data_IF_236897974672
#
_entry.id   IF_236897974672
#
_cell.length_a   1.000
_cell.length_b   1.000
_cell.length_c   1.000
_cell.angle_alpha   90.00
_cell.angle_beta   90.00
_cell.angle_gamma   90.00
#
_symmetry.space_group_name_H-M   'P 1'
#
loop_
_entity.id
_entity.type
_entity.pdbx_description
1 polymer ?
#
# COMPACT_ATOMS: atom_id res chain seq x y z
N UNK A 1 -23.18 42.06 -25.42
CA UNK A 1 -24.60 42.70 -25.77
C UNK A 1 -25.24 41.73 -26.64
N UNK A 2 -26.17 40.77 -26.13
CA UNK A 2 -27.14 39.86 -27.04
C UNK A 2 -26.38 38.66 -26.55
N UNK A 3 -27.14 38.38 -25.26
CA UNK A 3 -28.43 38.23 -24.58
C UNK A 3 -29.55 37.42 -25.61
N UNK A 4 -29.89 36.23 -25.29
CA UNK A 4 -31.11 35.41 -24.94
C UNK A 4 -31.89 35.45 -26.00
N UNK A 5 -32.13 33.70 -26.88
CA UNK A 5 -32.51 33.28 -27.08
C UNK A 5 -32.95 31.75 -27.64
N UNK A 6 -33.00 30.47 -25.97
CA UNK A 6 -33.97 29.45 -26.33
C UNK A 6 -33.47 28.29 -25.19
N UNK A 7 -34.42 28.85 -24.25
CA UNK A 7 -35.48 27.86 -23.03
C UNK A 7 -37.20 27.25 -23.69
N UNK A 8 -37.46 26.88 -23.84
CA UNK A 8 -38.52 26.20 -23.64
C UNK A 8 -39.14 25.64 -24.66
N UNK A 9 -39.26 23.95 -25.02
CA UNK A 9 -40.37 23.59 -25.17
C UNK A 9 -40.26 21.98 -24.03
N UNK A 10 -41.36 21.81 -22.97
CA UNK A 10 -42.19 21.74 -22.97
C UNK A 10 -43.01 20.15 -24.12
N UNK A 11 -42.74 18.76 -23.57
CA UNK A 11 -43.76 18.29 -22.69
C UNK A 11 -44.77 17.47 -23.54
N UNK A 12 -45.08 16.48 -23.99
CA UNK A 12 -46.25 15.47 -23.75
C UNK A 12 -45.97 14.23 -23.66
N UNK A 13 -45.62 13.19 -23.25
CA UNK A 13 -46.76 12.34 -22.93
C UNK A 13 -47.70 11.48 -23.61
N UNK A 14 -47.23 10.01 -23.69
CA UNK A 14 -48.29 8.41 -23.91
C UNK A 14 -47.45 7.66 -23.11
N UNK A 15 -48.35 6.80 -21.91
CA UNK A 15 -48.20 5.49 -22.08
C UNK A 15 -48.70 4.54 -22.82
N UNK A 16 -48.10 3.14 -23.17
CA UNK A 16 -48.47 2.13 -23.41
C UNK A 16 -47.99 1.12 -22.39
N UNK A 17 -48.58 0.31 -22.27
CA UNK A 17 -48.60 -1.27 -21.30
C UNK A 17 -48.98 -2.48 -22.38
N UNK A 18 -49.19 -3.52 -21.50
CA UNK A 18 -48.13 -4.59 -21.56
C UNK A 18 -48.96 -6.24 -22.21
N UNK A 19 -47.95 -7.05 -22.61
CA UNK A 19 -48.30 -8.59 -22.68
C UNK A 19 -47.32 -9.62 -23.15
N UNK A 20 -46.98 -10.29 -22.81
CA UNK A 20 -47.43 -11.65 -22.50
C UNK A 20 -46.42 -12.69 -21.89
N UNK A 21 -46.70 -13.10 -20.45
CA UNK A 21 -46.62 -14.61 -19.95
C UNK A 21 -46.29 -15.62 -20.68
N UNK A 22 -45.18 -16.19 -20.98
CA UNK A 22 -44.90 -18.05 -21.17
C UNK A 22 -44.31 -18.49 -20.18
N UNK A 23 -45.12 -19.51 -19.64
CA UNK A 23 -44.80 -20.25 -18.86
C UNK A 23 -44.66 -22.14 -19.55
N UNK A 24 -43.76 -22.84 -19.06
CA UNK A 24 -43.79 -24.48 -19.65
C UNK A 24 -42.72 -25.31 -18.78
N UNK A 25 -43.82 -25.88 -18.31
CA UNK A 25 -43.71 -27.15 -18.04
C UNK A 25 -42.16 -27.44 -17.08
N UNK A 26 -42.75 -28.38 -15.51
CA UNK A 26 -42.20 -29.45 -15.26
C UNK A 26 -41.15 -30.24 -15.72
N UNK A 27 -40.03 -30.85 -15.59
CA UNK A 27 -40.03 -32.45 -15.97
C UNK A 27 -39.73 -33.28 -14.38
N UNK A 28 -40.20 -33.79 -13.85
CA UNK A 28 -39.53 -35.07 -12.91
C UNK A 28 -39.31 -35.61 -13.18
N UNK A 29 -37.83 -36.45 -13.04
CA UNK A 29 -37.26 -37.70 -12.46
C UNK A 29 -36.76 -38.00 -11.32
N UNK A 30 -37.47 -38.64 -10.82
CA UNK A 30 -37.39 -39.54 -9.24
C UNK A 30 -36.76 -41.08 -9.68
N UNK A 31 -35.75 -41.11 -9.37
CA UNK A 31 -34.87 -42.46 -8.96
C UNK A 31 -34.08 -42.46 -7.35
N UNK A 32 -34.09 -44.11 -7.33
CA UNK A 32 -34.21 -44.37 -5.72
C UNK A 32 -32.89 -44.09 -5.12
N UNK A 33 -33.36 -43.79 -3.87
CA UNK A 33 -32.27 -44.16 -2.53
C UNK A 33 -32.02 -45.55 -2.09
N UNK A 34 -30.84 -45.93 -2.30
CA UNK A 34 -30.35 -47.17 -1.61
C UNK A 34 -29.31 -46.25 -0.24
N UNK A 35 -29.16 -46.54 1.08
CA UNK A 35 -28.90 -45.78 2.31
C UNK A 35 -27.92 -47.21 2.20
N UNK A 36 -26.28 -46.97 3.12
CA UNK A 36 -25.71 -47.55 4.15
C UNK A 36 -24.26 -47.47 4.17
N UNK A 37 -23.64 -47.77 5.45
CA UNK A 37 -23.06 -46.38 5.97
C UNK A 37 -21.40 -46.65 5.67
N UNK A 38 -21.04 -45.55 6.92
CA UNK A 38 -20.34 -45.72 7.97
C UNK A 38 -18.38 -45.86 7.33
N UNK A 39 -17.70 -44.50 7.13
CA UNK A 39 -16.21 -45.00 7.74
C UNK A 39 -15.50 -43.28 7.24
N UNK A 40 -15.02 -42.74 7.82
CA UNK A 40 -13.74 -42.15 7.97
C UNK A 40 -13.52 -40.68 8.82
N UNK A 41 -13.78 -40.65 10.30
CA UNK A 41 -13.04 -39.55 10.96
C UNK A 41 -11.96 -39.56 11.50
N UNK A 42 -10.99 -40.29 11.45
CA UNK A 42 -9.96 -40.84 11.69
C UNK A 42 -8.99 -39.68 10.86
N UNK A 43 -9.33 -38.73 9.77
CA UNK A 43 -7.92 -38.02 8.79
C UNK A 43 -7.96 -37.33 9.28
N UNK A 44 -8.79 -36.19 9.84
CA UNK A 44 -8.66 -34.60 10.17
C UNK A 44 -8.05 -34.18 11.39
N UNK A 45 -8.69 -35.45 13.27
CA UNK A 45 -7.38 -34.56 13.65
C UNK A 45 -6.04 -34.89 13.67
N UNK A 46 -5.54 -35.67 12.78
CA UNK A 46 -3.96 -36.26 13.14
C UNK A 46 -3.53 -34.66 12.17
N UNK A 47 -4.34 -33.93 11.31
CA UNK A 47 -3.85 -32.88 10.51
C UNK A 47 -3.99 -31.52 11.53
N UNK A 48 -4.72 -31.48 12.68
CA UNK A 48 -4.81 -30.31 13.30
C UNK A 48 -3.44 -30.68 14.87
N UNK A 49 -3.65 -32.12 15.26
CA UNK A 49 -2.48 -32.09 16.08
C UNK A 49 -0.76 -31.96 15.55
N UNK A 50 -0.89 -32.34 14.20
CA UNK A 50 0.48 -31.77 13.78
C UNK A 50 0.58 -30.29 13.14
N UNK A 51 -0.24 -29.32 12.87
CA UNK A 51 -0.15 -28.13 13.08
C UNK A 51 0.01 -27.68 14.11
N UNK A 52 -0.74 -27.80 15.20
CA UNK A 52 -0.17 -27.42 16.90
C UNK A 52 0.98 -27.77 17.27
N UNK A 53 1.53 -28.70 16.87
CA UNK A 53 2.96 -28.81 17.53
C UNK A 53 3.61 -28.40 16.48
N UNK A 54 3.28 -27.73 15.16
CA UNK A 54 4.11 -27.15 14.93
C UNK A 54 4.20 -26.04 15.45
N UNK A 55 3.33 -24.99 15.43
CA UNK A 55 2.91 -24.07 15.84
C UNK A 55 3.78 -24.01 17.36
N UNK A 56 3.61 -24.89 18.39
CA UNK A 56 4.41 -25.28 19.61
C UNK A 56 5.40 -24.82 19.51
N UNK A 57 6.17 -25.90 18.78
CA UNK A 57 7.83 -25.68 18.72
C UNK A 57 7.99 -24.36 17.85
N UNK A 58 7.21 -23.68 17.50
CA UNK A 58 7.38 -22.18 16.76
C UNK A 58 7.44 -21.11 17.61
N UNK A 59 6.53 -21.58 18.51
CA UNK A 59 6.00 -20.71 19.52
C UNK A 59 7.63 -20.79 20.93
N UNK A 60 8.11 -22.08 21.15
CA UNK A 60 8.39 -22.47 22.16
C UNK A 60 10.11 -21.74 21.63
N UNK A 61 10.52 -22.17 20.53
CA UNK A 61 11.14 -21.59 19.78
C UNK A 61 11.84 -20.20 19.39
N UNK A 62 10.46 -19.43 19.53
CA UNK A 62 10.69 -18.03 19.52
C UNK A 62 10.64 -17.36 20.76
N UNK A 63 10.12 -18.28 21.67
CA UNK A 63 10.88 -17.63 23.25
C UNK A 63 11.77 -18.28 23.21
N UNK A 64 12.76 -19.08 23.03
CA UNK A 64 13.64 -19.27 23.25
C UNK A 64 14.94 -18.51 22.87
N UNK A 65 14.66 -18.13 21.21
CA UNK A 65 15.54 -16.93 21.00
C UNK A 65 15.54 -15.69 21.59
N UNK A 66 13.96 -15.33 21.33
CA UNK A 66 13.81 -13.87 22.98
C UNK A 66 14.48 -13.86 23.86
N UNK A 67 14.92 -15.25 24.55
CA UNK A 67 15.33 -15.45 26.06
C UNK A 67 16.35 -14.92 25.53
N UNK A 68 17.79 -15.36 24.41
CA UNK A 68 19.01 -15.32 24.02
C UNK A 68 19.28 -13.75 23.43
N UNK A 69 18.09 -12.99 23.47
CA UNK A 69 18.29 -11.21 23.03
C UNK A 69 18.17 -11.30 21.44
N UNK A 70 17.59 -12.31 20.49
CA UNK A 70 17.44 -12.37 19.15
C UNK A 70 15.98 -12.43 19.40
N UNK A 71 14.98 -10.79 19.28
CA UNK A 71 14.00 -10.53 19.01
C UNK A 71 13.66 -10.30 17.67
N UNK A 72 12.80 -11.03 16.73
CA UNK A 72 12.34 -10.89 15.32
C UNK A 72 12.37 -10.04 14.58
N UNK A 73 12.97 -9.83 13.52
CA UNK A 73 13.08 -8.74 12.51
C UNK A 73 11.47 -7.94 12.61
N UNK A 74 11.51 -6.74 12.70
CA UNK A 74 10.37 -6.11 12.75
C UNK A 74 9.80 -5.85 11.16
N UNK A 75 8.81 -6.13 10.73
CA UNK A 75 7.76 -5.52 9.80
C UNK A 75 7.46 -4.01 9.69
N UNK A 76 7.83 -3.78 8.26
CA UNK A 76 7.80 -1.93 8.59
C UNK A 76 6.83 -1.73 8.77
N UNK A 77 5.48 -2.11 9.39
CA UNK A 77 4.46 -1.98 9.88
C UNK A 77 3.98 -2.10 11.05
N UNK A 78 4.93 -2.82 12.18
CA UNK A 78 5.36 -3.01 12.99
C UNK A 78 6.39 -2.33 13.64
N UNK A 79 6.91 -0.94 13.60
CA UNK A 79 7.77 0.24 13.65
C UNK A 79 6.43 1.39 14.40
N UNK A 80 6.10 0.51 15.65
CA UNK A 80 5.17 1.59 16.37
C UNK A 80 5.99 2.80 16.80
N UNK A 81 5.95 3.93 16.47
CA UNK A 81 6.86 5.41 16.95
C UNK A 81 6.28 5.24 18.82
N UNK A 82 6.31 4.64 19.18
CA UNK A 82 6.29 4.58 20.34
C UNK A 82 7.46 3.41 21.13
N UNK A 83 7.34 2.89 20.48
CA UNK A 83 8.91 1.73 20.51
C UNK A 83 9.94 2.87 21.71
N UNK A 84 10.15 2.74 22.79
CA UNK A 84 11.41 3.73 23.18
C UNK A 84 12.93 2.94 22.46
N UNK A 85 13.09 2.42 21.72
CA UNK A 85 14.41 1.81 20.97
C UNK A 85 14.60 2.60 19.77
N UNK A 86 12.63 2.77 18.83
CA UNK A 86 12.09 3.04 17.85
C UNK A 86 12.91 5.03 18.04
N UNK A 87 12.35 5.08 19.11
CA UNK A 87 12.21 6.80 19.17
C UNK A 87 13.88 7.60 19.64
N UNK A 88 14.41 6.50 20.11
CA UNK A 88 16.08 7.16 20.43
C UNK A 88 16.86 6.83 18.36
N UNK A 89 16.46 5.58 18.10
CA UNK A 89 17.32 5.56 16.55
C UNK A 89 16.81 6.58 15.86
N UNK A 90 15.50 7.03 15.91
CA UNK A 90 15.32 8.25 15.32
C UNK A 90 15.34 9.47 15.59
N UNK A 91 15.82 9.79 16.74
CA UNK A 91 16.31 11.19 17.27
C UNK A 91 17.81 11.10 16.74
N UNK A 92 18.46 9.48 16.95
CA UNK A 92 20.17 9.68 15.88
C UNK A 92 19.95 10.43 15.21
N UNK A 93 19.44 9.35 13.97
CA UNK A 93 19.23 9.71 12.57
C UNK A 93 18.73 11.12 12.20
N UNK A 94 17.79 11.41 12.92
CA UNK A 94 17.37 12.82 13.08
C UNK A 94 18.62 14.00 13.34
N UNK A 95 19.36 13.55 14.04
CA UNK A 95 20.77 14.51 14.52
C UNK A 95 21.84 14.13 13.04
N UNK A 96 21.73 13.44 12.88
CA UNK A 96 23.17 13.22 11.95
C UNK A 96 22.35 13.23 10.64
N UNK A 97 21.22 13.21 9.72
CA UNK A 97 20.80 13.24 8.99
C UNK A 97 19.90 14.48 8.20
N UNK A 98 19.52 14.94 9.53
CA UNK A 98 18.24 16.27 9.34
C UNK A 98 16.97 15.31 9.11
N UNK A 99 16.73 14.22 8.77
CA UNK A 99 15.57 13.49 8.54
C UNK A 99 15.20 12.54 9.09
N UNK A 100 13.80 11.83 9.64
CA UNK A 100 13.12 11.25 10.49
C UNK A 100 13.65 9.81 9.80
N UNK A 101 13.51 8.60 10.79
CA UNK A 101 13.45 7.57 10.32
C UNK A 101 12.20 6.75 9.08
N UNK A 102 11.69 7.79 9.66
CA UNK A 102 10.38 7.29 8.30
C UNK A 102 10.59 7.36 7.12
N UNK A 103 11.06 8.70 6.66
CA UNK A 103 11.37 8.87 5.29
C UNK A 103 13.13 8.01 4.04
N UNK A 104 13.39 7.33 5.35
CA UNK A 104 14.64 6.35 5.04
C UNK A 104 14.05 5.53 3.91
N UNK A 105 14.84 4.98 3.18
CA UNK A 105 13.91 3.91 1.79
C UNK A 105 13.51 3.00 2.41
N UNK A 106 14.14 2.76 3.92
CA UNK A 106 14.08 1.29 4.31
C UNK A 106 14.48 1.29 5.38
N UNK A 107 12.96 1.69 6.53
CA UNK A 107 13.25 2.40 7.90
C UNK A 107 13.25 0.94 8.76
N UNK A 108 12.91 -0.03 8.06
CA UNK A 108 12.68 -1.38 9.33
C UNK A 108 14.18 -2.02 9.05
N UNK A 109 15.00 -1.84 7.82
CA UNK A 109 15.77 -2.42 7.90
C UNK A 109 17.03 -1.82 8.66
N UNK A 110 16.62 -0.77 8.78
CA UNK A 110 17.85 -0.03 9.45
C UNK A 110 17.76 0.10 11.19
N UNK A 111 16.20 -0.11 11.81
CA UNK A 111 16.21 -0.61 12.86
C UNK A 111 16.64 -1.72 13.20
N UNK A 112 16.25 -3.15 12.18
CA UNK A 112 17.00 -4.42 12.95
C UNK A 112 18.37 -4.46 12.54
N UNK A 113 19.25 -3.57 11.50
CA UNK A 113 20.23 -3.12 11.71
C UNK A 113 21.15 -2.86 12.97
N UNK A 114 20.35 -1.81 13.57
CA UNK A 114 20.77 -1.26 14.92
C UNK A 114 20.51 -2.36 15.72
N UNK A 115 19.52 -2.86 16.13
CA UNK A 115 19.25 -3.96 16.81
C UNK A 115 20.07 -5.21 17.24
N UNK A 116 20.75 -5.29 15.56
CA UNK A 116 21.97 -6.64 15.60
C UNK A 116 23.37 -5.85 15.94
N UNK A 117 23.65 -4.64 15.68
CA UNK A 117 24.67 -4.07 15.83
C UNK A 117 24.50 -3.69 17.67
N UNK A 118 23.18 -3.67 18.55
CA UNK A 118 23.51 -3.62 19.66
C UNK A 118 23.97 -4.63 19.94
N UNK A 119 23.06 -6.04 19.86
CA UNK A 119 23.48 -7.32 20.26
C UNK A 119 25.27 -7.86 19.75
N UNK A 120 25.60 -7.59 18.59
CA UNK A 120 27.10 -7.75 18.46
C UNK A 120 28.11 -6.82 19.22
N UNK A 121 27.48 -5.55 19.41
CA UNK A 121 28.18 -5.22 20.47
C UNK A 121 28.21 -5.45 21.90
N UNK A 122 27.11 -5.45 22.46
CA UNK A 122 26.86 -6.56 23.74
C UNK A 122 27.88 -7.56 23.94
N UNK A 123 27.98 -8.39 22.81
CA UNK A 123 28.59 -9.74 22.61
C UNK A 123 30.55 -9.33 22.81
N UNK A 124 30.70 -8.00 21.83
CA UNK A 124 32.04 -7.88 22.24
C UNK A 124 32.20 -6.94 23.21
N UNK A 125 31.64 -6.38 23.78
CA UNK A 125 31.79 -5.73 25.57
C UNK A 125 31.98 -6.88 26.19
N UNK A 126 31.31 -8.26 26.37
CA UNK A 126 31.36 -9.52 26.87
C UNK A 126 32.44 -10.05 26.82
N UNK A 127 33.38 -10.09 25.80
CA UNK A 127 34.46 -11.01 25.18
C UNK A 127 35.64 -10.32 25.15
N UNK A 128 35.41 -8.79 25.68
CA UNK A 128 36.54 -7.93 26.03
C UNK A 128 36.59 -7.14 27.65
N UNK A 129 35.56 -8.11 28.18
CA UNK A 129 35.57 -7.90 29.36
C UNK A 129 35.13 -6.53 29.79
N UNK A 130 34.48 -5.57 28.96
CA UNK A 130 33.85 -4.10 29.39
C UNK A 130 32.65 -4.69 30.21
N UNK A 131 32.44 -4.02 31.17
CA UNK A 131 30.91 -4.42 32.27
C UNK A 131 30.41 -2.97 32.68
N UNK A 132 29.12 -2.98 32.95
CA UNK A 132 28.48 -0.98 32.73
C UNK A 132 28.03 -0.44 31.98
N UNK A 133 28.18 -1.19 30.66
CA UNK A 133 27.35 -0.31 29.23
C UNK A 133 25.94 -0.56 29.28
N UNK A 134 24.60 0.12 29.72
CA UNK A 134 23.66 -0.27 30.18
C UNK A 134 22.81 -0.28 28.55
N UNK A 135 23.74 0.99 28.04
CA UNK A 135 23.12 1.21 26.48
C UNK A 135 24.02 1.36 25.42
N UNK A 136 23.92 0.16 24.68
CA UNK A 136 24.77 0.10 23.47
C UNK A 136 24.49 0.89 21.82
N UNK A 137 23.41 1.73 22.10
CA UNK A 137 22.83 2.55 21.03
C UNK A 137 23.50 4.15 21.07
N UNK A 138 23.86 3.79 19.66
CA UNK A 138 25.29 5.52 19.30
C UNK A 138 26.34 5.35 20.00
N UNK A 139 26.62 4.45 20.77
CA UNK A 139 27.75 3.90 21.03
C UNK A 139 28.81 3.18 20.26
N UNK A 140 30.26 4.08 19.42
CA UNK A 140 30.58 3.48 19.14
C UNK A 140 31.48 2.56 18.62
N UNK A 141 31.63 1.82 18.08
CA UNK A 141 32.39 -0.21 18.04
C UNK A 141 33.89 0.39 18.97
N UNK A 142 34.89 1.46 18.58
CA UNK A 142 35.68 1.99 19.13
C UNK A 142 35.76 2.29 20.77
N UNK A 143 34.29 2.14 21.33
CA UNK A 143 34.34 3.31 22.93
C UNK A 143 34.03 1.33 22.94
N UNK A 144 33.35 0.55 22.72
CA UNK A 144 33.07 -0.77 23.38
C UNK A 144 34.53 -1.71 23.39
N UNK A 145 35.31 -1.22 22.72
CA UNK A 145 36.68 -2.53 21.95
C UNK A 145 37.90 -2.15 23.38
N UNK A 146 38.06 -2.80 24.13
CA UNK A 146 39.30 -2.82 25.22
C UNK A 146 40.33 -2.99 24.67
N UNK A 147 39.91 -4.05 23.14
CA UNK A 147 41.11 -4.50 22.57
C UNK A 147 40.88 -6.37 23.62
N UNK A 148 41.29 -7.03 22.88
CA UNK A 148 41.74 -8.55 23.12
C UNK A 148 40.71 -9.08 22.47
N UNK A 149 39.89 -10.48 23.55
CA UNK A 149 38.74 -11.66 22.83
C UNK A 149 39.09 -12.73 22.31
N UNK A 150 40.51 -12.74 21.78
CA UNK A 150 41.18 -13.97 20.80
C UNK A 150 40.29 -14.24 19.54
N UNK A 151 40.60 -14.84 18.57
CA UNK A 151 39.69 -15.34 17.18
C UNK A 151 38.29 -14.65 17.13
N UNK A 152 37.32 -15.09 18.16
CA UNK A 152 36.16 -14.64 17.99
C UNK A 152 36.00 -13.79 17.93
N UNK A 153 36.56 -12.74 18.94
CA UNK A 153 36.23 -11.23 18.99
C UNK A 153 36.70 -10.79 17.56
N UNK A 154 37.52 -11.38 17.18
CA UNK A 154 37.97 -10.39 15.31
C UNK A 154 37.11 -10.90 15.05
N UNK A 155 36.32 -12.08 14.94
CA UNK A 155 34.88 -12.15 13.97
C UNK A 155 33.92 -11.61 14.13
N UNK A 156 33.28 -11.31 15.24
CA UNK A 156 32.51 -10.69 15.58
C UNK A 156 33.16 -8.94 15.91
N UNK A 157 34.29 -8.17 15.32
CA UNK A 157 34.80 -7.35 14.61
C UNK A 157 34.51 -6.95 13.48
N UNK A 158 34.88 -8.05 12.46
CA UNK A 158 34.41 -8.21 10.84
C UNK A 158 32.63 -8.17 10.61
N UNK A 159 32.19 -8.68 11.65
CA UNK A 159 30.51 -8.67 11.38
C UNK A 159 29.88 -7.30 11.37
N UNK A 160 30.44 -6.69 12.65
CA UNK A 160 30.11 -5.32 13.41
C UNK A 160 30.60 -4.25 12.18
N UNK A 161 31.61 -4.07 11.77
CA UNK A 161 32.31 -3.16 10.64
C UNK A 161 31.00 -3.68 9.28
N UNK A 162 30.96 -4.90 9.05
CA UNK A 162 30.01 -4.77 7.89
C UNK A 162 28.53 -4.42 8.16
N UNK A 163 28.15 -4.82 9.33
CA UNK A 163 26.82 -3.96 9.07
C UNK A 163 26.95 -2.57 9.55
N UNK A 164 27.95 -1.95 10.25
CA UNK A 164 27.94 -0.42 10.17
C UNK A 164 28.08 0.18 8.65
N UNK A 165 28.81 -0.51 7.99
CA UNK A 165 28.55 0.07 6.45
C UNK A 165 27.49 -0.35 5.95
N UNK A 166 26.82 -1.35 5.40
CA UNK A 166 24.89 -1.54 5.43
C UNK A 166 24.55 -0.59 6.18
N UNK A 167 24.31 0.00 7.54
CA UNK A 167 23.85 1.03 8.41
C UNK A 167 23.86 2.17 7.54
N UNK A 168 25.41 2.42 7.37
CA UNK A 168 25.43 3.73 7.10
C UNK A 168 24.98 4.14 5.41
N UNK A 169 25.08 3.29 4.64
CA UNK A 169 23.92 3.23 3.53
C UNK A 169 22.67 3.37 3.21
N UNK A 170 22.00 3.07 4.53
CA UNK A 170 20.58 2.67 4.98
C UNK A 170 20.26 4.17 5.38
N UNK A 171 21.05 4.39 6.63
CA UNK A 171 20.59 6.03 6.56
C UNK A 171 20.77 7.09 5.57
N UNK A 172 21.99 6.79 4.71
CA UNK A 172 21.99 7.83 3.58
C UNK A 172 20.79 7.84 2.51
N UNK A 173 20.34 6.17 2.30
CA UNK A 173 19.48 6.52 1.49
C UNK A 173 17.75 6.83 1.89
N UNK A 174 17.98 8.10 1.59
CA UNK A 174 16.91 8.90 1.98
C UNK A 174 15.86 9.26 0.79
N UNK A 175 14.73 8.87 1.25
CA UNK A 175 13.71 9.68 -0.12
C UNK A 175 13.41 10.69 0.54
N UNK A 176 14.51 11.68 -0.07
CA UNK A 176 14.28 13.02 -0.21
C UNK A 176 13.00 13.86 -0.56
N UNK A 177 12.52 14.37 0.23
CA UNK A 177 11.24 14.98 0.53
C UNK A 177 11.20 16.13 -0.46
N UNK A 178 12.07 16.57 -1.60
CA UNK A 178 12.00 17.30 -2.46
C UNK A 178 11.32 16.34 -3.87
N UNK A 179 11.54 15.04 -3.78
CA UNK A 179 11.10 14.24 -4.74
C UNK A 179 9.78 13.91 -4.77
N UNK A 180 9.33 13.89 -3.58
CA UNK A 180 7.87 13.93 -3.03
C UNK A 180 7.03 15.21 -3.86
N UNK A 181 7.60 16.16 -4.01
CA UNK A 181 6.89 17.31 -4.31
C UNK A 181 7.17 18.02 -5.78
N UNK A 182 8.31 16.88 -6.28
CA UNK A 182 8.43 17.07 -7.91
C UNK A 182 7.03 15.82 -8.25
N UNK A 183 6.85 15.33 -7.72
CA UNK A 183 5.52 13.69 -8.05
C UNK A 183 4.19 14.67 -7.75
N UNK A 184 4.11 15.71 -6.53
CA UNK A 184 2.59 15.96 -6.41
C UNK A 184 2.66 17.36 -7.48
N UNK A 185 3.69 18.20 -8.12
CA UNK A 185 4.27 18.92 -9.07
C UNK A 185 3.66 18.31 -10.34
N UNK A 186 4.33 17.28 -10.89
CA UNK A 186 4.25 16.60 -11.86
C UNK A 186 2.44 16.08 -12.12
N UNK A 187 1.39 15.75 -11.00
CA UNK A 187 0.54 15.40 -10.65
C UNK A 187 -0.30 16.50 -11.34
N UNK A 188 -0.15 17.76 -10.47
CA UNK A 188 -1.01 19.26 -10.78
C UNK A 188 -0.99 19.19 -12.42
N UNK A 189 0.24 19.19 -12.75
CA UNK A 189 0.55 19.71 -14.08
C UNK A 189 -0.13 18.68 -15.05
N UNK A 190 -0.29 17.79 -14.35
CA UNK A 190 -1.18 16.33 -15.37
C UNK A 190 -2.39 16.50 -15.37
N UNK A 191 -2.99 17.12 -14.08
CA UNK A 191 -4.24 17.14 -14.32
C UNK A 191 -4.63 18.64 -15.03
N UNK A 192 -4.14 19.61 -14.59
CA UNK A 192 -4.09 20.84 -15.52
C UNK A 192 -4.08 20.38 -17.01
N UNK A 193 -3.12 19.61 -17.81
CA UNK A 193 -2.99 19.18 -18.82
C UNK A 193 -4.49 18.30 -19.44
N UNK A 194 -4.42 17.37 -18.76
CA UNK A 194 -5.71 16.36 -19.24
C UNK A 194 -6.58 16.65 -19.11
N UNK A 195 -7.13 18.06 -18.20
CA UNK A 195 -8.68 19.20 -18.40
C UNK A 195 -8.24 20.13 -19.91
N UNK A 196 -7.29 20.25 -19.61
CA UNK A 196 -7.35 20.98 -21.65
C UNK A 196 -7.17 19.79 -22.73
N UNK A 197 -6.71 18.84 -22.15
CA UNK A 197 -7.34 17.55 -23.50
C UNK A 197 -8.77 17.50 -23.47
N UNK A 198 -9.49 17.18 -22.75
CA UNK A 198 -10.73 17.02 -22.50
C UNK A 198 -11.84 17.75 -22.99
N UNK A 199 -11.22 19.20 -23.13
CA UNK A 199 -12.57 20.30 -23.49
C UNK A 199 -11.71 21.22 -24.35
N UNK A 200 -10.58 21.62 -24.54
CA UNK A 200 -10.26 21.68 -26.13
C UNK A 200 -8.71 21.34 -26.00
N UNK A 201 -8.27 20.38 -27.09
CA UNK A 201 -7.71 19.90 -27.33
C UNK A 201 -6.49 20.39 -28.30
N UNK A 202 -7.53 22.23 -28.99
CA UNK A 202 -6.94 22.43 -30.03
C UNK A 202 -5.89 23.60 -29.40
N UNK A 203 -5.84 24.18 -28.24
CA UNK A 203 -5.26 25.19 -27.37
C UNK A 203 -3.91 24.01 -27.14
N UNK A 204 -3.64 22.89 -27.17
CA UNK A 204 -2.14 22.33 -27.17
C UNK A 204 -1.54 21.55 -28.59
N UNK A 205 -2.30 21.22 -29.48
CA UNK A 205 -2.42 20.71 -30.61
C UNK A 205 -2.87 21.62 -31.75
N UNK A 206 -3.44 22.73 -31.88
CA UNK A 206 -3.85 23.45 -33.02
C UNK A 206 -2.66 23.83 -33.80
N UNK A 207 -2.09 24.58 -32.80
CA UNK A 207 -0.64 24.52 -33.99
C UNK A 207 0.24 23.27 -34.86
N UNK A 208 -0.45 22.34 -34.88
CA UNK A 208 0.42 21.12 -35.50
C UNK A 208 -0.85 20.53 -36.87
N UNK A 209 -0.10 20.70 -37.67
CA UNK A 209 -0.73 20.51 -39.10
C UNK A 209 -1.74 19.03 -39.43
N UNK A 210 -1.11 17.96 -38.39
CA UNK A 210 -1.68 16.48 -38.21
C UNK A 210 -3.07 16.57 -37.49
N UNK A 211 -2.75 17.61 -36.72
CA UNK A 211 -3.98 17.91 -35.63
C UNK A 211 -5.22 18.31 -36.03
N UNK A 212 -4.96 19.52 -37.34
CA UNK A 212 -5.82 20.20 -38.11
C UNK A 212 -6.48 19.25 -39.22
N UNK A 213 -5.50 18.53 -40.14
CA UNK A 213 -5.55 17.75 -40.73
C UNK A 213 -5.84 16.08 -40.98
N UNK A 214 -5.74 15.79 -39.60
CA UNK A 214 -6.58 14.11 -39.23
C UNK A 214 -7.79 14.20 -38.93
N UNK A 215 -8.67 13.69 -39.51
CA UNK A 215 -10.56 13.53 -38.99
C UNK A 215 -9.87 12.69 -37.48
N UNK A 216 -10.97 13.53 -36.30
CA UNK A 216 -11.45 12.29 -34.98
C UNK A 216 -9.69 12.46 -34.43
N UNK A 217 -8.76 13.22 -34.42
CA UNK A 217 -7.81 12.93 -33.82
C UNK A 217 -7.46 14.06 -32.08
N UNK A 218 -8.60 14.87 -32.53
CA UNK A 218 -8.92 15.57 -31.44
C UNK A 218 -9.88 14.93 -30.21
N UNK A 219 -11.18 13.46 -30.73
CA UNK A 219 -12.05 12.89 -30.01
C UNK A 219 -10.56 11.51 -29.16
N UNK A 220 -9.35 11.10 -30.12
CA UNK A 220 -8.81 10.37 -29.31
C UNK A 220 -7.69 11.12 -28.26
N UNK A 221 -7.17 12.32 -28.43
CA UNK A 221 -7.07 13.59 -27.24
C UNK A 221 -8.14 13.45 -26.29
N UNK A 222 -8.81 13.78 -26.70
CA UNK A 222 -10.31 13.92 -25.83
C UNK A 222 -10.71 12.51 -24.64
N UNK A 223 -10.53 11.51 -25.14
CA UNK A 223 -10.32 9.99 -24.46
C UNK A 223 -9.10 9.87 -23.67
N UNK A 224 -7.82 9.95 -24.26
CA UNK A 224 -6.36 9.99 -23.42
C UNK A 224 -6.83 10.71 -21.92
N UNK A 225 -7.42 12.31 -22.50
CA UNK A 225 -7.37 12.63 -21.20
C UNK A 225 -8.39 12.31 -20.21
N UNK A 226 -8.98 11.60 -20.42
CA UNK A 226 -9.92 11.30 -19.47
C UNK A 226 -9.11 10.07 -18.36
N UNK A 227 -8.59 9.30 -19.66
CA UNK A 227 -7.61 8.04 -18.99
C UNK A 227 -5.91 8.69 -18.13
N UNK A 228 -5.91 9.89 -18.42
CA UNK A 228 -5.08 10.61 -17.80
C UNK A 228 -5.22 10.30 -16.57
N UNK A 229 -6.38 10.05 -15.68
CA UNK A 229 -6.48 10.24 -14.41
C UNK A 229 -5.87 8.69 -13.62
N UNK A 230 -6.10 7.51 -14.57
CA UNK A 230 -5.25 6.57 -14.10
C UNK A 230 -4.29 6.47 -14.66
N UNK A 231 -3.42 6.84 -15.60
CA UNK A 231 -2.58 6.50 -16.39
C UNK A 231 -1.67 7.27 -15.66
N UNK A 232 -1.85 8.69 -15.41
CA UNK A 232 -0.31 9.34 -14.88
C UNK A 232 -0.90 10.11 -13.20
N UNK A 233 -2.08 10.60 -13.21
CA UNK A 233 -2.68 11.94 -12.00
C UNK A 233 -2.53 10.58 -10.69
N UNK A 234 -3.19 9.64 -10.58
CA UNK A 234 -3.13 8.66 -9.32
C UNK A 234 -1.89 8.05 -9.37
N UNK A 235 -1.26 7.77 -10.13
CA UNK A 235 0.21 7.02 -10.39
C UNK A 235 1.11 7.85 -9.36
N UNK A 236 1.01 9.05 -9.91
CA UNK A 236 1.89 10.47 -9.68
C UNK A 236 2.16 10.85 -8.13
N UNK A 237 0.16 10.61 -7.74
CA UNK A 237 -0.15 10.80 -6.14
C UNK A 237 0.19 9.38 -5.64
N UNK A 238 0.39 8.18 -6.08
CA UNK A 238 0.87 7.29 -5.00
C UNK A 238 2.09 7.22 -4.88
N UNK A 239 3.12 7.55 -5.90
CA UNK A 239 4.70 7.43 -5.88
C UNK A 239 5.27 8.02 -4.76
N UNK A 240 4.52 9.06 -4.13
CA UNK A 240 4.66 9.94 -3.02
C UNK A 240 4.92 9.02 -2.06
N UNK A 241 4.52 8.01 -1.87
CA UNK A 241 4.29 6.77 -0.50
C UNK A 241 3.93 7.18 0.26
N UNK A 242 2.20 7.76 0.41
CA UNK A 242 1.40 8.25 1.01
C UNK A 242 0.77 6.78 1.82
N UNK A 243 1.29 7.32 3.37
CA UNK A 243 0.98 6.61 4.56
C UNK A 243 -0.62 6.65 5.27
N UNK A 244 -1.19 5.77 6.01
CA UNK A 244 -2.79 6.12 6.84
C UNK A 244 -3.57 6.01 5.25
N UNK A 245 -4.44 7.20 5.86
CA UNK A 245 -6.06 7.52 5.03
C UNK A 245 -5.64 7.71 3.61
N UNK A 246 -4.39 8.31 3.48
CA UNK A 246 -4.10 8.86 1.77
C UNK A 246 -4.03 7.58 0.95
N UNK A 247 -2.88 6.47 2.10
CA UNK A 247 -2.96 5.07 1.12
C UNK A 247 -4.51 5.01 0.38
N UNK A 248 -5.30 4.51 1.60
CA UNK A 248 -6.42 3.83 1.63
C UNK A 248 -7.27 4.76 0.20
N UNK A 249 -7.03 5.74 0.11
CA UNK A 249 -7.90 6.75 -0.84
C UNK A 249 -7.49 6.52 -2.11
N UNK A 250 -5.83 6.13 -2.38
CA UNK A 250 -4.89 6.41 -3.62
C UNK A 250 -5.82 5.15 -4.41
N UNK A 251 -5.40 3.93 -3.20
CA UNK A 251 -5.78 2.42 -3.52
C UNK A 251 -6.99 2.45 -4.29
N UNK A 252 -8.36 2.85 -3.66
CA UNK A 252 -9.49 2.77 -4.02
C UNK A 252 -9.75 3.57 -5.16
N UNK A 253 -9.23 4.85 -5.79
CA UNK A 253 -8.95 5.56 -6.79
C UNK A 253 -8.47 5.00 -7.92
N UNK A 254 -7.25 4.67 -7.53
CA UNK A 254 -6.57 3.67 -8.70
C UNK A 254 -7.42 2.26 -8.98
N UNK A 255 -8.34 1.55 -8.25
CA UNK A 255 -9.30 1.09 -9.27
C UNK A 255 -10.82 1.30 -9.96
N UNK A 256 -11.26 2.52 -9.16
CA UNK A 256 -12.38 2.78 -9.28
C UNK A 256 -12.43 4.10 -10.48
N UNK A 257 -10.74 4.55 -10.87
CA UNK A 257 -10.87 5.35 -11.85
C UNK A 257 -10.96 4.74 -13.48
N UNK A 258 -10.48 3.51 -13.23
CA UNK A 258 -10.20 3.04 -14.82
C UNK A 258 -11.72 2.23 -15.08
N UNK A 259 -12.41 1.99 -14.28
CA UNK A 259 -13.73 1.20 -14.30
C UNK A 259 -14.91 2.12 -14.93
N UNK A 260 -14.69 3.71 -13.80
CA UNK A 260 -15.36 4.64 -14.42
C UNK A 260 -14.96 5.00 -15.85
N UNK A 261 -13.72 5.36 -16.29
CA UNK A 261 -13.58 5.50 -17.71
C UNK A 261 -14.00 4.48 -18.33
N UNK A 262 -14.10 2.80 -18.13
CA UNK A 262 -14.86 2.29 -19.09
C UNK A 262 -16.20 2.35 -19.09
N UNK A 263 -16.43 2.49 -18.08
CA UNK A 263 -18.20 2.44 -17.86
C UNK A 263 -18.98 3.35 -18.52
N UNK A 264 -18.48 4.72 -17.94
CA UNK A 264 -18.85 6.15 -18.04
C UNK A 264 -19.31 6.51 -20.07
N UNK A 265 -18.80 6.13 -21.05
CA UNK A 265 -19.31 6.19 -22.27
C UNK A 265 -20.64 5.77 -22.75
N UNK A 266 -20.84 4.51 -21.63
CA UNK A 266 -22.23 3.93 -22.24
C UNK A 266 -23.41 4.87 -21.67
N UNK A 267 -23.10 5.86 -20.75
CA UNK A 267 -24.17 6.92 -19.99
C UNK A 267 -24.09 8.52 -20.43
N UNK A 268 -22.80 8.66 -20.99
CA UNK A 268 -22.33 9.95 -22.04
C UNK A 268 -21.37 9.65 -22.38
N UNK A 269 -21.29 10.60 -23.61
CA UNK A 269 -20.16 11.11 -24.53
C UNK A 269 -19.49 12.26 -24.74
N UNK A 270 -19.90 12.91 -23.20
CA UNK A 270 -18.61 13.92 -22.97
C UNK A 270 -17.78 13.43 -22.52
N UNK A 271 -16.45 13.85 -23.00
CA UNK A 271 -15.25 13.15 -22.18
C UNK A 271 -15.05 14.53 -21.31
N UNK A 272 -15.54 15.57 -21.16
CA UNK A 272 -15.54 16.42 -19.58
C UNK A 272 -15.94 16.08 -18.13
N UNK A 273 -17.64 15.60 -18.94
CA UNK A 273 -18.21 14.83 -17.62
C UNK A 273 -17.50 13.58 -17.39
N UNK A 274 -17.15 12.59 -17.89
CA UNK A 274 -15.96 11.78 -17.71
C UNK A 274 -14.93 11.44 -16.77
N UNK A 275 -14.33 13.02 -17.47
CA UNK A 275 -13.16 13.58 -16.46
C UNK A 275 -13.73 14.13 -15.08
N UNK A 276 -14.95 14.92 -14.95
CA UNK A 276 -15.15 15.21 -13.19
C UNK A 276 -15.56 14.04 -13.17
N UNK A 277 -16.04 13.11 -13.31
CA UNK A 277 -16.74 11.57 -12.67
C UNK A 277 -15.40 10.91 -11.79
N UNK A 278 -14.27 11.09 -12.81
CA UNK A 278 -13.15 10.55 -12.34
C UNK A 278 -12.54 11.54 -10.83
N UNK A 279 -12.99 12.71 -11.53
CA UNK A 279 -12.37 13.52 -9.98
C UNK A 279 -13.28 13.78 -9.22
N UNK A 280 -14.06 13.30 -9.16
CA UNK A 280 -15.63 13.05 -8.28
C UNK A 280 -15.21 12.00 -7.18
N UNK A 281 -15.04 10.82 -8.00
CA UNK A 281 -14.38 9.73 -7.70
C UNK A 281 -13.22 9.24 -6.63
N UNK A 282 -12.09 10.16 -7.49
CA UNK A 282 -11.09 10.70 -6.43
C UNK A 282 -11.18 10.95 -5.13
N UNK A 283 -11.76 12.25 -5.28
CA UNK A 283 -12.38 12.93 -4.30
C UNK A 283 -13.11 12.25 -3.27
N UNK A 284 -14.05 11.65 -3.76
CA UNK A 284 -14.96 10.97 -2.53
C UNK A 284 -13.86 9.72 -2.16
N UNK A 285 -13.32 9.07 -2.90
CA UNK A 285 -12.04 8.21 -2.14
C UNK A 285 -11.54 8.52 -1.02
N UNK A 286 -10.81 9.64 -0.70
CA UNK A 286 -10.62 10.74 -0.30
C UNK A 286 -11.27 11.15 1.01
N UNK A 287 -12.04 11.35 0.88
CA UNK A 287 -13.15 11.64 1.82
C UNK A 287 -13.90 10.34 2.36
N UNK A 288 -14.15 9.05 1.56
CA UNK A 288 -14.49 8.23 2.18
C UNK A 288 -13.69 7.74 3.41
N UNK A 289 -11.92 7.89 2.79
CA UNK A 289 -11.25 7.44 3.37
C UNK A 289 -10.22 8.17 4.76
N UNK A 290 -10.76 9.12 4.61
CA UNK A 290 -10.75 10.42 5.91
C UNK A 290 -11.67 10.18 7.06
N UNK A 291 -13.03 9.54 6.36
CA UNK A 291 -14.19 9.60 7.48
C UNK A 291 -14.03 8.03 8.08
N UNK A 292 -13.29 6.87 7.58
CA UNK A 292 -12.95 5.88 8.09
C UNK A 292 -12.08 5.69 9.01
N UNK A 293 -11.29 6.38 8.72
CA UNK A 293 -9.84 6.20 9.44
C UNK A 293 -9.93 6.47 10.93
N UNK A 294 -10.56 6.90 11.55
CA UNK A 294 -10.83 7.45 12.86
C UNK A 294 -11.60 6.00 13.40
N UNK A 295 -12.37 5.38 12.44
CA UNK A 295 -13.20 4.32 13.13
C UNK A 295 -12.41 3.30 13.04
N UNK A 296 -11.12 3.33 12.26
CA UNK A 296 -10.67 1.97 12.48
C UNK A 296 -9.30 1.92 13.53
N UNK A 297 -9.09 2.88 14.23
CA UNK A 297 -8.00 3.30 15.41
C UNK A 297 -8.73 3.13 16.40
N UNK A 298 -10.25 2.44 16.64
CA UNK A 298 -10.76 1.98 18.19
C UNK A 298 -11.52 0.45 17.92
N UNK A 299 -11.34 -0.66 18.14
CA UNK A 299 -11.92 -1.94 17.94
C UNK A 299 -11.15 -2.61 16.82
N UNK A 300 -10.69 -3.90 17.91
CA UNK A 300 -10.57 -5.38 17.23
C UNK A 300 -12.27 -5.66 16.81
N UNK A 301 -12.89 -6.35 16.02
CA UNK A 301 -13.80 -6.77 15.97
C UNK A 301 -14.84 -6.20 15.67
N UNK A 302 -15.74 -7.03 14.24
CA UNK A 302 -16.88 -6.46 14.06
C UNK A 302 -17.41 -5.90 12.71
N UNK A 303 -16.72 -5.27 11.98
CA UNK A 303 -17.00 -4.61 10.78
C UNK A 303 -18.13 -5.02 9.85
N UNK A 304 -19.76 -4.89 9.32
CA UNK A 304 -20.46 -5.20 8.73
C UNK A 304 -19.45 -4.91 7.24
N UNK A 305 -18.41 -4.89 6.86
CA UNK A 305 -17.93 -5.34 5.42
C UNK A 305 -18.49 -6.78 4.61
N UNK A 306 -18.99 -6.42 3.70
CA UNK A 306 -19.12 -7.80 3.20
C UNK A 306 -18.03 -8.57 2.56
N UNK A 307 -17.54 -9.78 2.57
CA UNK A 307 -16.26 -10.38 2.07
C UNK A 307 -15.80 -10.07 1.05
N UNK A 308 -16.51 -9.48 0.26
CA UNK A 308 -16.07 -9.61 -1.34
C UNK A 308 -15.15 -7.70 -0.96
N UNK A 309 -15.72 -6.74 -0.14
CA UNK A 309 -15.02 -5.92 -0.31
C UNK A 309 -13.44 -6.02 0.33
N UNK A 310 -13.78 -6.73 1.80
CA UNK A 310 -12.62 -6.97 2.44
C UNK A 310 -11.90 -8.00 1.45
N UNK A 311 -12.10 -8.80 0.61
CA UNK A 311 -11.16 -9.56 -0.74
C UNK A 311 -10.77 -8.49 -1.30
N UNK A 312 -11.34 -7.22 -1.77
CA UNK A 312 -10.77 -6.50 -2.58
C UNK A 312 -9.95 -5.41 -2.35
N UNK A 313 -10.53 -5.30 -1.12
CA UNK A 313 -9.08 -4.14 0.16
C UNK A 313 -7.94 -4.98 0.36
N UNK A 314 -8.32 -6.05 0.28
CA UNK A 314 -7.20 -7.41 0.61
C UNK A 314 -6.10 -7.60 -0.42
N UNK A 315 -7.27 -7.55 -1.33
CA UNK A 315 -6.56 -7.63 -2.77
C UNK A 315 -6.21 -6.26 -3.32
N UNK A 316 -6.05 -4.68 -2.88
CA UNK A 316 -5.84 -3.76 -3.29
C UNK A 316 -4.35 -3.60 -2.49
N UNK A 317 -4.29 -4.33 -1.61
CA UNK A 317 -3.23 -3.90 -0.46
C UNK A 317 -1.82 -5.09 -0.64
N UNK A 318 -1.55 -5.18 -2.12
CA UNK A 318 -0.45 -6.05 -2.84
C UNK A 318 0.62 -4.34 -2.74
N UNK A 319 1.75 -4.82 -1.97
CA UNK A 319 2.55 -3.60 -1.53
C UNK A 319 3.35 -3.51 -0.44
N UNK A 320 2.23 -3.70 0.90
CA UNK A 320 2.92 -3.53 2.57
C UNK A 320 3.64 -4.76 2.82
N UNK A 321 3.97 -5.55 1.73
CA UNK A 321 5.54 -6.65 2.10
C UNK A 321 4.61 -7.53 3.06
N UNK A 322 3.44 -7.69 3.45
CA UNK A 322 2.95 -9.26 4.17
C UNK A 322 3.10 -10.24 3.05
N UNK A 323 3.39 -10.53 1.91
CA UNK A 323 4.20 -11.66 0.92
C UNK A 323 5.34 -11.93 1.57
N UNK A 324 6.37 -11.22 2.21
CA UNK A 324 7.93 -11.48 1.98
C UNK A 324 8.11 -12.40 3.17
N UNK A 325 7.19 -12.78 4.18
CA UNK A 325 7.43 -13.90 4.87
C UNK A 325 7.36 -15.36 4.22
N UNK A 326 6.41 -15.66 3.31
CA UNK A 326 6.38 -17.12 2.76
C UNK A 326 7.69 -17.35 1.92
N UNK A 327 8.53 -16.96 2.06
CA UNK A 327 9.93 -17.72 0.84
C UNK A 327 10.40 -19.25 2.11
N UNK A 328 9.88 -20.22 2.08
CA UNK A 328 10.71 -21.14 2.55
C UNK A 328 12.39 -21.59 2.06
#
# INVERSE_FOLDING_TARGET
MKLVLLLSMLTTSSAFAPSSIISTSKITTRIHAEKEPLFTSATEEKSSEERDRKQTIRDEAQDALVSVGWSAPMMADELTADDPFVRRINEQIQEESGVDLDQLLNPAKVVNLERDLVNLRSQLADLTGITGIDNFIGITTEEIDNGGGGEDADKLRKKISKKEKDLLIERRSVFRGWLKNIFLGQAILSLGLSWIMVTDPSILFGGFDWFNNTNSIDISIQVLGFWWWWLFIVPSLRSRRPKGFEKKALDIAFLATPLVSLLAPVATKDTAEIWIANFAVTAGAYAFAYLTFDKDGDNNDGSKDPEWLKFIYKSLDFGSGRERGARN
#
